data_IF_573192970535
#
_entry.id   IF_573192970535
#
_cell.length_a   1.000
_cell.length_b   1.000
_cell.length_c   1.000
_cell.angle_alpha   90.00
_cell.angle_beta   90.00
_cell.angle_gamma   90.00
#
_symmetry.space_group_name_H-M   'P 1'
#
loop_
_entity.id
_entity.type
_entity.pdbx_description
1 polymer ?
#
# COMPACT_ATOMS: atom_id res chain seq x y z
N UNK A 1 30.52 22.11 15.24
CA UNK A 1 30.59 20.69 15.24
C UNK A 1 28.73 20.12 15.37
N UNK A 2 28.53 20.90 16.34
CA UNK A 2 26.72 20.45 16.04
C UNK A 2 25.56 20.79 15.60
N UNK A 3 25.64 22.02 14.73
CA UNK A 3 24.42 22.14 13.62
C UNK A 3 24.59 21.34 12.41
N UNK A 4 25.77 20.85 11.98
CA UNK A 4 25.38 20.03 10.94
C UNK A 4 25.04 18.53 11.49
N UNK A 5 25.29 18.28 12.90
CA UNK A 5 25.01 17.11 13.41
C UNK A 5 23.22 17.09 13.16
N UNK A 6 22.91 18.37 13.88
CA UNK A 6 21.25 18.48 14.35
C UNK A 6 20.18 18.54 12.70
N UNK A 7 20.94 19.29 12.09
CA UNK A 7 20.31 19.04 10.51
C UNK A 7 20.55 17.74 9.97
N UNK A 8 20.95 16.60 10.48
CA UNK A 8 21.45 15.15 9.49
C UNK A 8 20.19 14.86 10.76
N UNK A 9 19.94 14.51 11.96
CA UNK A 9 19.26 14.02 12.77
C UNK A 9 17.93 14.66 12.23
N UNK A 10 17.26 16.17 12.25
CA UNK A 10 16.08 16.33 11.19
C UNK A 10 15.80 15.55 10.37
N UNK A 11 16.87 15.17 9.54
CA UNK A 11 16.52 14.59 8.41
C UNK A 11 16.36 13.56 8.16
N UNK A 12 16.34 12.80 9.11
CA UNK A 12 16.47 10.92 9.42
C UNK A 12 15.30 10.54 8.84
N UNK A 13 13.67 11.06 9.22
CA UNK A 13 12.45 10.70 8.84
C UNK A 13 12.10 10.79 7.44
N UNK A 14 12.89 11.99 6.97
CA UNK A 14 12.13 11.79 5.20
C UNK A 14 13.28 11.01 4.83
N UNK A 15 14.72 10.20 5.35
CA UNK A 15 15.54 9.72 4.64
C UNK A 15 14.82 8.22 4.88
N UNK A 16 14.37 7.57 5.93
CA UNK A 16 13.58 6.73 6.21
C UNK A 16 12.46 6.59 5.12
N UNK A 17 11.87 7.44 4.81
CA UNK A 17 10.40 7.47 3.99
C UNK A 17 11.36 7.52 2.26
N UNK A 18 12.04 7.84 1.95
CA UNK A 18 12.61 7.84 0.41
C UNK A 18 13.19 6.53 0.22
N UNK A 19 14.09 5.80 1.36
CA UNK A 19 14.76 5.06 1.19
C UNK A 19 13.26 3.49 1.25
N UNK A 20 12.65 3.83 1.18
CA UNK A 20 11.18 2.86 1.69
C UNK A 20 10.71 3.20 -0.24
N UNK A 21 10.51 4.60 -0.45
CA UNK A 21 10.21 4.44 -1.40
C UNK A 21 11.49 3.86 -2.30
N UNK A 22 12.41 4.36 -2.44
CA UNK A 22 13.26 4.00 -3.64
C UNK A 22 13.09 1.90 -3.56
N UNK A 23 12.98 1.62 -2.24
CA UNK A 23 12.95 0.11 -2.65
C UNK A 23 11.82 -0.08 -3.20
N UNK A 24 10.31 0.52 -2.96
CA UNK A 24 9.22 -0.15 -3.75
C UNK A 24 9.43 0.20 -4.85
N UNK A 25 10.21 1.44 -5.72
CA UNK A 25 10.12 1.83 -6.83
C UNK A 25 11.01 0.92 -7.33
N UNK A 26 12.22 0.04 -7.12
CA UNK A 26 12.99 -0.83 -7.47
C UNK A 26 12.14 -2.34 -7.39
N UNK A 27 11.29 -2.56 -6.53
CA UNK A 27 10.49 -3.51 -6.46
C UNK A 27 9.28 -3.37 -7.65
N UNK A 28 9.08 -2.63 -7.85
CA UNK A 28 7.71 -2.55 -9.11
C UNK A 28 8.91 -2.68 -10.66
N UNK A 29 9.89 -2.01 -10.70
CA UNK A 29 10.32 -2.34 -11.56
C UNK A 29 10.97 -3.52 -11.98
N UNK A 30 10.95 -4.23 -10.88
CA UNK A 30 11.44 -5.77 -11.09
C UNK A 30 10.16 -6.58 -11.41
N UNK A 31 9.22 -5.92 -11.00
CA UNK A 31 7.57 -6.51 -11.40
C UNK A 31 7.87 -6.41 -12.72
N UNK A 32 7.61 -5.37 -13.37
CA UNK A 32 7.58 -4.93 -14.74
C UNK A 32 8.65 -5.41 -15.34
N UNK A 33 10.02 -6.22 -15.08
CA UNK A 33 11.01 -6.58 -16.32
C UNK A 33 10.55 -7.92 -16.05
N UNK A 34 9.67 -8.68 -14.93
CA UNK A 34 9.71 -10.10 -15.50
C UNK A 34 8.05 -10.61 -15.75
N UNK A 35 7.58 -9.17 -16.20
CA UNK A 35 6.78 -9.40 -17.07
C UNK A 35 5.23 -9.84 -16.20
N UNK A 36 5.67 -9.43 -14.34
CA UNK A 36 4.39 -9.67 -13.69
C UNK A 36 3.06 -9.00 -13.78
N UNK A 37 3.19 -7.67 -14.07
CA UNK A 37 2.38 -6.79 -14.56
C UNK A 37 1.35 -6.95 -15.74
N UNK A 38 2.09 -7.81 -16.45
CA UNK A 38 1.35 -7.92 -17.63
C UNK A 38 0.44 -8.94 -17.37
N UNK A 39 1.06 -10.08 -16.45
CA UNK A 39 0.22 -11.33 -16.20
C UNK A 39 -1.07 -11.16 -15.27
N UNK A 40 -0.81 -9.85 -14.21
CA UNK A 40 -1.72 -9.43 -13.74
C UNK A 40 -3.06 -8.62 -14.42
N UNK A 41 -2.27 -8.13 -15.80
CA UNK A 41 -3.56 -7.48 -16.74
C UNK A 41 -4.42 -8.38 -17.25
N UNK A 42 -3.56 -9.18 -17.74
CA UNK A 42 -4.63 -10.51 -18.66
C UNK A 42 -5.58 -11.11 -17.60
N UNK A 43 -5.33 -11.54 -16.38
CA UNK A 43 -5.66 -12.07 -15.71
C UNK A 43 -7.15 -11.56 -14.46
N UNK A 44 -6.73 -10.17 -14.16
CA UNK A 44 -7.27 -9.57 -13.26
C UNK A 44 -8.74 -8.09 -13.93
N UNK A 45 -9.59 -9.11 -14.39
CA UNK A 45 -11.03 -8.43 -15.27
C UNK A 45 -11.57 -7.84 -13.92
N UNK A 46 -11.26 -7.90 -12.56
CA UNK A 46 -11.58 -7.28 -11.79
C UNK A 46 -11.42 -5.71 -11.51
N UNK A 47 -10.06 -5.19 -11.97
CA UNK A 47 -9.92 -4.04 -11.94
C UNK A 47 -9.11 -3.40 -10.43
N UNK A 48 -9.62 -4.46 -9.90
CA UNK A 48 -9.36 -4.19 -7.94
C UNK A 48 -7.58 -3.95 -7.56
N UNK A 49 -7.13 -5.10 -8.26
CA UNK A 49 -5.64 -4.82 -7.85
C UNK A 49 -5.02 -3.56 -8.39
N UNK A 50 -5.64 -3.09 -9.89
CA UNK A 50 -4.80 -1.37 -9.86
C UNK A 50 -5.29 -0.42 -9.12
N UNK A 51 -6.37 -0.60 -8.82
CA UNK A 51 -7.33 0.34 -7.89
C UNK A 51 -6.27 0.11 -6.59
N UNK A 52 -6.17 -0.80 -6.15
CA UNK A 52 -4.94 -1.41 -4.93
C UNK A 52 -3.79 -0.04 -5.16
N UNK A 53 -3.24 -0.71 -5.95
CA UNK A 53 -1.79 -0.03 -6.37
C UNK A 53 -1.71 1.77 -6.74
N UNK A 54 -3.13 2.17 -6.86
CA UNK A 54 -3.30 3.74 -7.25
C UNK A 54 -3.58 3.93 -6.34
N UNK A 55 -4.14 3.42 -5.39
CA UNK A 55 -4.16 3.74 -3.62
C UNK A 55 -2.89 3.59 -3.17
N UNK A 56 -1.90 2.89 -2.97
CA UNK A 56 -0.75 2.61 -1.87
C UNK A 56 0.23 4.01 -2.78
N UNK A 57 0.14 3.87 -4.35
CA UNK A 57 1.55 5.02 -4.55
C UNK A 57 0.31 6.87 -4.15
N UNK A 58 -0.84 6.75 -4.19
CA UNK A 58 -1.49 8.20 -3.84
C UNK A 58 -0.90 8.74 -2.24
N UNK A 59 -1.26 7.41 -1.92
CA UNK A 59 -1.27 7.56 -0.09
C UNK A 59 0.49 7.94 0.36
N UNK A 60 1.60 6.85 -0.79
CA UNK A 60 2.88 6.81 -0.40
C UNK A 60 3.48 8.08 -0.86
N UNK A 61 2.76 9.06 -1.55
CA UNK A 61 3.37 10.15 -1.95
C UNK A 61 2.53 11.61 -0.71
N UNK A 62 1.50 11.05 -0.34
CA UNK A 62 0.88 12.12 0.68
C UNK A 62 1.88 11.60 1.76
N UNK A 63 2.28 10.83 2.48
CA UNK A 63 2.80 10.24 3.45
C UNK A 63 4.55 11.07 3.24
N UNK A 64 5.26 10.91 2.08
CA UNK A 64 6.24 11.78 2.11
C UNK A 64 6.29 13.15 2.06
N UNK A 65 5.64 13.74 1.48
CA UNK A 65 4.97 14.76 1.79
C UNK A 65 4.62 15.46 3.05
N UNK A 66 3.72 14.86 3.77
CA UNK A 66 3.52 14.78 4.74
C UNK A 66 4.55 15.07 5.90
N UNK A 67 5.88 14.05 5.87
CA UNK A 67 7.16 13.89 5.83
C UNK A 67 7.95 15.00 5.87
N UNK A 68 7.75 15.24 5.13
CA UNK A 68 8.86 16.47 3.96
C UNK A 68 8.42 17.71 5.50
N UNK A 69 7.32 18.09 5.11
CA UNK A 69 6.15 19.24 5.77
C UNK A 69 6.82 19.19 7.23
N UNK A 70 6.64 18.36 8.14
CA UNK A 70 7.21 18.13 9.04
C UNK A 70 8.69 18.56 9.74
N UNK A 71 9.41 18.15 8.54
CA UNK A 71 10.62 18.27 9.33
C UNK A 71 10.88 19.35 8.56
N UNK A 72 10.42 20.37 7.77
CA UNK A 72 10.69 21.84 7.66
C UNK A 72 9.90 22.78 8.44
N UNK A 73 8.96 22.63 9.70
CA UNK A 73 8.90 23.39 10.26
C UNK A 73 9.76 23.71 11.09
N UNK A 74 10.33 25.04 11.24
CA UNK A 74 11.04 25.72 12.42
C UNK A 74 10.43 25.89 14.46
N UNK A 75 9.42 25.86 13.67
CA UNK A 75 8.43 26.25 15.43
C UNK A 75 7.31 25.00 14.98
N UNK A 76 7.12 24.19 15.50
CA UNK A 76 6.43 23.09 15.52
C UNK A 76 5.36 23.63 16.99
N UNK A 77 3.76 23.65 16.45
CA UNK A 77 2.72 24.02 17.50
C UNK A 77 1.92 22.74 18.10
N UNK A 78 1.24 22.81 19.07
CA UNK A 78 0.48 21.90 19.14
C UNK A 78 -0.26 21.31 18.06
N UNK A 79 -0.67 22.32 17.63
CA UNK A 79 -1.78 22.48 16.59
C UNK A 79 -1.56 21.49 15.36
N UNK A 80 0.01 21.26 14.94
CA UNK A 80 0.34 21.03 14.23
C UNK A 80 0.83 19.51 14.21
N UNK A 81 0.73 19.04 15.82
CA UNK A 81 1.29 17.61 15.95
C UNK A 81 -0.29 17.45 15.95
N UNK A 82 -1.41 17.47 16.40
CA UNK A 82 -2.21 16.92 16.48
C UNK A 82 -3.01 16.73 15.27
N UNK A 83 -2.77 18.01 14.12
CA UNK A 83 -3.02 17.76 12.41
C UNK A 83 -2.27 16.27 11.69
N UNK A 84 -1.23 16.12 12.49
CA UNK A 84 -0.26 15.14 11.91
C UNK A 84 -0.79 14.14 12.68
N UNK A 85 -0.44 14.29 13.87
CA UNK A 85 -1.54 12.36 14.14
C UNK A 85 -2.95 12.41 13.44
N UNK A 86 -3.95 13.09 13.18
CA UNK A 86 -5.21 12.34 12.47
C UNK A 86 -4.66 12.10 11.19
N UNK A 87 -3.68 12.48 10.20
CA UNK A 87 -2.85 12.37 9.10
C UNK A 87 -2.74 10.81 9.31
N UNK A 88 -1.57 10.57 10.64
CA UNK A 88 -1.26 9.24 11.04
C UNK A 88 -1.93 8.37 10.86
N UNK A 89 -3.07 8.64 11.51
CA UNK A 89 -4.49 7.77 11.22
C UNK A 89 -5.47 7.70 10.12
N UNK A 90 -5.44 8.50 9.31
CA UNK A 90 -5.90 8.18 8.17
C UNK A 90 -4.86 7.34 7.42
N UNK A 91 -3.88 7.29 7.54
CA UNK A 91 -2.75 6.73 6.65
C UNK A 91 -2.56 4.70 7.37
N UNK A 92 -3.55 4.85 8.58
CA UNK A 92 -3.31 3.49 9.00
C UNK A 92 -4.50 2.69 8.69
N UNK A 93 -5.60 3.76 8.39
CA UNK A 93 -7.00 3.27 8.09
C UNK A 93 -7.08 2.98 6.53
N UNK A 94 -6.44 3.89 5.93
CA UNK A 94 -6.35 3.64 4.02
C UNK A 94 -5.35 2.12 4.35
N UNK A 95 -4.60 1.68 5.19
CA UNK A 95 -4.06 0.74 4.78
C UNK A 95 -4.47 -0.58 5.40
N UNK A 96 -5.48 -0.75 5.88
CA UNK A 96 -6.40 -1.41 6.28
C UNK A 96 -7.43 -1.70 5.30
N UNK A 97 -8.08 -0.75 4.78
CA UNK A 97 -8.80 -0.49 3.46
C UNK A 97 -8.10 -1.31 2.40
N UNK A 98 -6.64 -1.11 2.08
CA UNK A 98 -6.27 -1.93 0.94
C UNK A 98 -6.05 -3.26 1.52
N UNK A 99 -5.94 -4.43 2.50
CA UNK A 99 -6.36 -5.08 2.81
C UNK A 99 -7.48 -5.72 2.77
N UNK A 100 -8.25 -4.81 2.61
CA UNK A 100 -9.75 -5.36 3.12
C UNK A 100 -10.17 -5.23 1.35
N UNK A 101 -9.89 -4.67 0.29
CA UNK A 101 -10.30 -4.78 -0.77
C UNK A 101 -9.34 -6.09 -1.49
N UNK A 102 -8.21 -6.36 -1.17
CA UNK A 102 -7.40 -7.89 -1.41
C UNK A 102 -8.56 -8.64 -1.31
N UNK A 103 -8.98 -8.83 0.05
CA UNK A 103 -10.35 -9.96 0.66
C UNK A 103 -11.31 -9.61 -0.56
N UNK A 104 -11.81 -8.61 -0.27
CA UNK A 104 -13.16 -8.71 -1.38
C UNK A 104 -12.66 -9.05 -2.84
N UNK A 105 -11.44 -8.74 -3.59
CA UNK A 105 -11.27 -8.82 -4.31
C UNK A 105 -11.05 -10.72 -4.63
N UNK A 106 -10.37 -11.28 -3.73
CA UNK A 106 -10.57 -12.98 -3.94
C UNK A 106 -12.11 -13.52 -3.62
N UNK A 107 -13.21 -12.83 -2.92
CA UNK A 107 -14.55 -12.76 -2.87
C UNK A 107 -15.28 -12.69 -4.48
N UNK A 108 -14.76 -11.99 -5.22
CA UNK A 108 -15.16 -11.61 -6.31
C UNK A 108 -14.68 -12.51 -7.59
N UNK A 109 -13.29 -12.82 -7.15
CA UNK A 109 -12.79 -13.72 -8.32
C UNK A 109 -13.11 -15.12 -8.42
N UNK A 110 -13.78 -15.64 -6.94
CA UNK A 110 -14.22 -17.08 -7.10
C UNK A 110 -15.19 -16.71 -7.22
N UNK A 111 -16.61 -15.73 -7.29
CA UNK A 111 -17.70 -15.60 -7.40
C UNK A 111 -17.65 -15.55 -9.03
N UNK A 112 -16.88 -14.75 -9.65
CA UNK A 112 -16.89 -14.89 -10.86
C UNK A 112 -16.03 -16.08 -11.92
N UNK A 113 -15.50 -16.89 -11.36
CA UNK A 113 -14.85 -18.06 -11.70
C UNK A 113 -15.64 -19.11 -11.58
N UNK A 114 -16.98 -19.14 -10.43
CA UNK A 114 -17.88 -19.63 -10.18
C UNK A 114 -18.86 -19.80 -11.67
N UNK A 115 -19.40 -18.60 -11.76
CA UNK A 115 -20.58 -18.20 -12.69
C UNK A 115 -19.95 -18.42 -14.16
N UNK A 116 -18.48 -18.09 -14.27
CA UNK A 116 -18.45 -18.67 -15.67
C UNK A 116 -18.02 -20.00 -15.85
N UNK A 117 -17.61 -20.40 -15.17
CA UNK A 117 -17.22 -22.48 -15.14
C UNK A 117 -18.36 -23.33 -15.46
N UNK A 118 -19.52 -22.79 -14.77
CA UNK A 118 -20.47 -23.82 -14.15
C UNK A 118 -21.97 -23.14 -15.43
N UNK A 119 -21.54 -22.19 -15.86
CA UNK A 119 -22.68 -21.38 -17.15
C UNK A 119 -23.29 -22.56 -17.90
N UNK A 120 -22.10 -23.06 -18.97
CA UNK A 120 -22.09 -24.02 -20.27
C UNK A 120 -21.72 -24.98 -19.72
N UNK A 121 -21.31 -26.13 -18.82
CA UNK A 121 -20.93 -27.43 -19.02
C UNK A 121 -21.49 -28.36 -19.83
N UNK A 122 -21.18 -28.97 -20.84
CA UNK A 122 -21.64 -30.35 -21.34
C UNK A 122 -20.57 -31.17 -21.06
N UNK A 123 -21.05 -32.28 -19.82
CA UNK A 123 -20.14 -33.11 -19.41
C UNK A 123 -19.49 -33.89 -20.27
N UNK A 124 -20.68 -34.50 -21.52
CA UNK A 124 -19.89 -35.59 -22.79
C UNK A 124 -18.59 -34.88 -23.43
N UNK A 125 -18.53 -33.75 -23.47
CA UNK A 125 -17.31 -33.10 -24.36
C UNK A 125 -16.24 -32.88 -23.32
N UNK A 126 -15.24 -33.41 -23.62
CA UNK A 126 -13.81 -33.44 -23.27
C UNK A 126 -13.04 -32.12 -23.06
N UNK A 127 -13.46 -31.22 -24.76
CA UNK A 127 -13.01 -30.22 -24.71
C UNK A 127 -13.88 -28.85 -23.98
N UNK A 128 -14.89 -29.34 -23.94
CA UNK A 128 -15.83 -28.84 -22.79
C UNK A 128 -15.57 -28.60 -21.04
N UNK A 129 -14.97 -29.74 -20.97
CA UNK A 129 -14.42 -29.56 -19.63
C UNK A 129 -13.27 -29.03 -19.34
N UNK A 130 -12.53 -28.84 -20.34
CA UNK A 130 -10.34 -28.23 -20.69
C UNK A 130 -10.85 -26.91 -20.91
N UNK A 131 -12.06 -26.37 -20.85
CA UNK A 131 -12.45 -24.87 -20.97
C UNK A 131 -12.74 -24.31 -19.63
N UNK A 132 -13.42 -25.22 -18.87
CA UNK A 132 -14.01 -24.84 -17.64
C UNK A 132 -12.54 -24.82 -16.75
N UNK A 133 -11.82 -26.34 -16.65
CA UNK A 133 -10.50 -25.91 -15.92
C UNK A 133 -9.81 -24.90 -16.24
N UNK A 134 -9.79 -24.44 -17.58
CA UNK A 134 -8.73 -22.94 -17.75
C UNK A 134 -9.38 -21.89 -17.28
N UNK A 135 -10.75 -21.63 -17.48
CA UNK A 135 -11.52 -20.66 -16.89
C UNK A 135 -11.46 -20.53 -15.19
N UNK A 136 -11.55 -21.77 -14.76
CA UNK A 136 -11.65 -21.87 -13.29
C UNK A 136 -9.90 -21.48 -13.07
N UNK A 137 -9.12 -21.94 -13.30
CA UNK A 137 -7.44 -21.73 -12.90
C UNK A 137 -7.56 -19.95 -13.28
N UNK A 138 -8.05 -19.41 -14.38
CA UNK A 138 -7.71 -17.86 -14.41
C UNK A 138 -8.67 -17.24 -13.05
N UNK A 139 -9.95 -17.42 -12.88
CA UNK A 139 -10.50 -16.85 -11.97
C UNK A 139 -9.98 -17.25 -10.68
N UNK A 140 -8.73 -17.92 -10.35
CA UNK A 140 -8.16 -18.74 -9.04
C UNK A 140 -6.95 -17.72 -9.18
N UNK A 141 -6.47 -17.47 -9.95
CA UNK A 141 -5.25 -16.67 -10.39
C UNK A 141 -5.77 -15.09 -10.23
N UNK A 142 -6.39 -14.41 -10.23
CA UNK A 142 -7.52 -13.01 -10.44
C UNK A 142 -7.92 -13.08 -8.70
N UNK A 143 -8.29 -13.67 -8.17
CA UNK A 143 -8.53 -13.74 -6.72
C UNK A 143 -7.19 -13.93 -5.67
N UNK A 144 -6.11 -14.61 -5.92
CA UNK A 144 -4.69 -14.59 -5.42
C UNK A 144 -4.00 -13.29 -5.67
N UNK A 145 -3.74 -12.54 -6.84
CA UNK A 145 -3.03 -11.93 -7.30
C UNK A 145 -3.92 -10.33 -6.92
N UNK A 146 -5.52 -10.28 -6.34
CA UNK A 146 -5.62 -9.20 -5.86
C UNK A 146 -5.39 -9.33 -4.25
N UNK A 147 -5.53 -10.24 -3.50
CA UNK A 147 -5.15 -10.94 -2.32
C UNK A 147 -3.73 -10.05 -1.91
N UNK A 148 -2.84 -10.67 -2.89
CA UNK A 148 -1.25 -10.54 -2.89
C UNK A 148 -1.31 -9.21 -2.99
N UNK A 149 -1.57 -7.88 -3.92
CA UNK A 149 -1.51 -6.79 -3.80
C UNK A 149 -2.34 -6.04 -2.60
N UNK A 150 -3.38 -6.59 -1.92
CA UNK A 150 -3.82 -5.63 -0.90
C UNK A 150 -3.03 -6.06 0.08
N UNK A 151 -2.28 -7.22 0.31
CA UNK A 151 -1.48 -7.30 1.52
C UNK A 151 -0.28 -6.41 1.30
N UNK A 152 0.25 -6.81 0.49
CA UNK A 152 1.88 -5.90 -0.23
C UNK A 152 1.61 -4.22 -0.17
N UNK A 153 0.47 -4.00 -0.72
CA UNK A 153 0.32 -2.31 -0.66
C UNK A 153 -0.30 -2.10 1.08
N UNK A 154 -1.28 -3.16 2.32
CA UNK A 154 -1.06 -2.53 2.90
C UNK A 154 0.23 -2.37 4.31
N UNK A 155 0.99 -3.40 3.69
CA UNK A 155 2.21 -3.62 4.75
C UNK A 155 3.40 -2.37 4.28
N UNK A 156 3.23 -2.29 3.04
CA UNK A 156 4.13 -0.95 2.93
C UNK A 156 3.44 0.47 3.16
N UNK A 157 2.62 0.69 3.51
CA UNK A 157 1.54 1.48 4.09
C UNK A 157 2.08 1.49 5.50
N UNK A 158 1.50 0.44 5.99
CA UNK A 158 1.71 0.56 7.58
C UNK A 158 3.96 1.11 7.78
N UNK A 159 4.32 0.52 7.20
CA UNK A 159 6.01 0.84 6.95
C UNK A 159 5.81 2.07 7.71
N UNK A 160 5.66 2.55 6.37
CA UNK A 160 5.87 4.30 5.97
C UNK A 160 5.05 4.93 6.95
N UNK A 161 3.47 4.74 7.01
CA UNK A 161 2.80 5.49 8.60
C UNK A 161 2.98 5.69 9.75
N UNK A 162 3.86 3.99 10.24
CA UNK A 162 4.52 3.83 11.54
C UNK A 162 5.69 4.82 11.54
N UNK A 163 6.84 4.56 10.66
CA UNK A 163 7.75 5.96 10.41
C UNK A 163 7.38 7.10 11.05
N UNK A 164 6.14 7.86 10.14
CA UNK A 164 5.50 9.02 10.02
C UNK A 164 5.39 8.97 12.04
N UNK A 165 4.38 8.55 12.31
CA UNK A 165 3.72 8.23 14.01
C UNK A 165 4.61 8.25 14.76
N UNK A 166 5.88 7.94 14.51
CA UNK A 166 7.37 7.56 15.83
C UNK A 166 7.71 9.15 15.77
N UNK A 167 7.61 10.11 14.37
CA UNK A 167 8.31 11.03 14.53
C UNK A 167 7.15 12.12 14.56
N UNK A 168 6.37 12.22 14.43
CA UNK A 168 5.50 12.87 15.49
C UNK A 168 5.09 12.32 17.56
N UNK A 169 5.24 11.50 17.37
CA UNK A 169 5.53 11.21 18.85
C UNK A 169 6.92 12.00 19.16
N UNK A 170 7.90 11.43 18.75
CA UNK A 170 9.09 12.73 19.41
C UNK A 170 8.68 13.87 19.28
N UNK A 171 8.22 14.73 18.63
CA UNK A 171 8.25 16.03 18.18
C UNK A 171 7.26 16.52 19.44
N UNK A 172 5.73 15.65 19.55
CA UNK A 172 5.12 15.88 20.57
C UNK A 172 5.86 15.37 21.97
N UNK A 173 6.47 15.08 22.37
CA UNK A 173 8.12 14.73 23.48
C UNK A 173 8.35 15.96 23.73
N UNK A 174 9.06 16.32 22.75
CA UNK A 174 10.14 17.93 23.02
C UNK A 174 8.91 18.55 22.84
N UNK A 175 8.05 18.62 22.38
CA UNK A 175 7.45 20.21 22.84
C UNK A 175 7.04 20.05 24.33
N UNK A 176 6.46 19.12 24.89
CA UNK A 176 6.37 19.01 26.46
C UNK A 176 6.71 19.01 27.51
N UNK A 177 8.16 18.75 27.14
CA UNK A 177 9.64 19.09 28.04
C UNK A 177 10.28 20.62 27.67
N UNK A 178 9.78 21.51 26.95
CA UNK A 178 10.00 23.04 26.39
C UNK A 178 9.19 23.55 27.33
N UNK A 179 7.73 23.22 27.61
CA UNK A 179 6.65 24.06 28.19
C UNK A 179 6.36 23.74 30.11
N UNK A 180 7.56 22.49 29.84
CA UNK A 180 7.54 22.25 31.55
C UNK A 180 8.77 23.03 32.34
N UNK A 181 10.51 23.60 31.42
CA UNK A 181 11.13 24.26 31.74
C UNK A 181 11.41 26.00 31.58
#
# INVERSE_FOLDING_TARGET
MNERIEKLIAKRPFLRWWLFATIMLLAAFGAFQTGIINAVYDVDETGLSFLIMGILIVMSIKCGIDTFRLTSIENVTEKDINESYAKADTGWFVSDICLTLGMIGTVAGFIYMLSSSFANIDVSNVSSLQNVLSHMSAGMATALYTTAAGLVSSAFLKVQYFNYSTEVDRLGTELDDSEKT
#
